data_IF_666938165960
#
_entry.id   IF_666938165960
#
_cell.length_a   1.000
_cell.length_b   1.000
_cell.length_c   1.000
_cell.angle_alpha   90.00
_cell.angle_beta   90.00
_cell.angle_gamma   90.00
#
_symmetry.space_group_name_H-M   'P 1'
#
loop_
_entity.id
_entity.type
_entity.pdbx_description
1 polymer ?
#
# COMPACT_ATOMS: atom_id res chain seq x y z
N UNK A 1 15.94 -21.29 -9.79
CA UNK A 1 16.21 -20.37 -10.60
C UNK A 1 15.46 -19.34 -10.60
N UNK A 2 14.61 -19.87 -10.40
CA UNK A 2 12.87 -18.80 -10.50
C UNK A 2 12.98 -18.13 -9.31
N UNK A 3 13.23 -18.54 -8.14
CA UNK A 3 13.20 -17.39 -7.09
C UNK A 3 14.25 -16.12 -6.87
N UNK A 4 14.63 -15.72 -7.42
CA UNK A 4 15.04 -14.66 -7.75
C UNK A 4 14.46 -13.31 -8.54
N UNK A 5 13.46 -13.90 -8.83
CA UNK A 5 12.27 -12.82 -10.13
C UNK A 5 11.25 -12.10 -9.36
N UNK A 6 10.98 -12.79 -7.88
CA UNK A 6 10.16 -12.96 -7.28
C UNK A 6 10.33 -12.41 -5.96
N UNK A 7 9.38 -11.25 -5.42
CA UNK A 7 9.58 -10.69 -3.94
C UNK A 7 8.20 -11.01 -3.57
N UNK A 8 8.35 -11.99 -2.25
CA UNK A 8 6.76 -12.35 -2.10
C UNK A 8 6.41 -11.44 -0.54
N UNK A 9 5.35 -11.00 -0.40
CA UNK A 9 4.83 -9.93 0.71
C UNK A 9 4.25 -11.30 1.41
N UNK A 10 4.36 -10.98 3.01
CA UNK A 10 3.58 -11.70 3.93
C UNK A 10 1.99 -10.95 3.78
N UNK A 11 0.80 -11.85 4.48
CA UNK A 11 -0.46 -11.16 4.71
C UNK A 11 -0.70 -11.96 6.37
N UNK A 12 -0.94 -11.51 7.21
CA UNK A 12 -1.33 -11.58 8.78
C UNK A 12 -3.23 -11.42 9.04
N UNK A 13 -3.83 -12.02 9.86
CA UNK A 13 -4.83 -11.45 10.47
C UNK A 13 -4.85 -11.38 11.89
N UNK A 14 -4.90 -10.10 11.98
CA UNK A 14 -4.30 -9.51 13.46
C UNK A 14 -5.56 -10.28 14.57
N UNK A 15 -6.47 -10.75 14.39
CA UNK A 15 -7.32 -11.44 15.36
C UNK A 15 -6.87 -12.70 15.52
N UNK A 16 -5.83 -13.00 14.93
CA UNK A 16 -5.22 -14.64 15.25
C UNK A 16 -4.03 -14.47 16.35
N UNK A 17 -4.05 -15.21 17.32
CA UNK A 17 -3.03 -15.22 18.64
C UNK A 17 -2.14 -15.42 17.67
N UNK A 18 -2.00 -16.60 16.66
CA UNK A 18 -0.66 -16.52 15.91
C UNK A 18 0.16 -15.72 15.05
N UNK A 19 -0.67 -14.58 14.95
CA UNK A 19 -0.30 -13.36 13.92
C UNK A 19 0.82 -12.90 13.88
N UNK A 20 1.64 -12.38 14.68
CA UNK A 20 2.95 -12.43 15.14
C UNK A 20 4.07 -13.25 15.04
N UNK A 21 3.40 -14.61 15.69
CA UNK A 21 4.65 -15.93 15.36
C UNK A 21 4.48 -15.82 13.87
N UNK A 22 3.74 -16.29 13.04
CA UNK A 22 3.41 -16.27 11.83
C UNK A 22 4.02 -15.19 11.04
N UNK A 23 4.14 -13.98 11.36
CA UNK A 23 4.69 -12.99 10.84
C UNK A 23 6.26 -13.28 10.63
N UNK A 24 6.73 -13.75 12.23
CA UNK A 24 8.40 -13.56 12.26
C UNK A 24 8.79 -14.48 11.21
N UNK A 25 7.98 -15.74 11.35
CA UNK A 25 8.58 -16.57 11.03
C UNK A 25 8.55 -16.70 9.05
N UNK A 26 7.95 -15.67 9.16
CA UNK A 26 8.00 -15.22 7.24
C UNK A 26 8.67 -14.70 6.78
N UNK A 27 9.09 -13.48 7.51
CA UNK A 27 10.35 -12.86 7.59
C UNK A 27 12.21 -13.85 7.89
N UNK A 28 11.96 -14.67 8.76
CA UNK A 28 13.07 -15.39 9.25
C UNK A 28 13.78 -16.27 8.38
N UNK A 29 12.33 -17.17 7.89
CA UNK A 29 12.67 -18.58 7.19
C UNK A 29 12.29 -18.59 6.01
N UNK A 30 11.03 -17.79 5.54
CA UNK A 30 10.59 -17.14 4.10
C UNK A 30 11.20 -16.61 3.18
N UNK A 31 12.04 -15.32 3.67
CA UNK A 31 12.87 -14.70 3.52
C UNK A 31 11.41 -13.68 2.60
N UNK A 32 10.26 -13.09 2.96
CA UNK A 32 9.38 -12.42 2.62
C UNK A 32 9.83 -11.01 2.53
N UNK A 33 9.60 -10.08 2.13
CA UNK A 33 10.12 -8.55 1.72
C UNK A 33 9.19 -7.49 2.52
N UNK A 34 7.67 -7.49 2.67
CA UNK A 34 7.49 -7.02 3.74
C UNK A 34 5.83 -7.58 4.08
N UNK A 35 5.18 -6.96 4.78
CA UNK A 35 4.00 -7.25 5.10
C UNK A 35 2.39 -6.49 4.03
N UNK A 36 1.33 -7.06 3.54
CA UNK A 36 0.75 -6.68 3.21
C UNK A 36 -0.80 -6.48 3.49
N UNK A 37 -1.74 -5.61 3.82
CA UNK A 37 -2.55 -5.58 5.06
C UNK A 37 -3.67 -4.74 4.09
N UNK A 38 -5.15 -5.48 4.06
CA UNK A 38 -6.43 -5.10 3.59
C UNK A 38 -6.67 -4.80 4.87
N UNK A 39 -7.00 -3.38 4.87
CA UNK A 39 -7.67 -2.93 6.25
C UNK A 39 -9.36 -2.99 6.00
N UNK A 40 -9.63 -2.53 4.75
CA UNK A 40 -11.08 -2.47 4.00
C UNK A 40 -11.51 -3.85 4.35
N UNK A 41 -11.36 -4.84 3.51
CA UNK A 41 -11.14 -6.41 4.72
C UNK A 41 -11.40 -6.55 5.63
N UNK A 42 -10.61 -6.01 6.36
CA UNK A 42 -10.43 -6.75 7.61
C UNK A 42 -11.58 -5.70 8.72
N UNK A 43 -12.16 -5.10 8.16
CA UNK A 43 -12.89 -3.63 8.74
C UNK A 43 -12.36 -3.15 10.37
N UNK A 44 -10.89 -2.69 10.02
CA UNK A 44 -10.11 -1.88 10.82
C UNK A 44 -9.56 -0.99 10.59
N UNK A 45 -9.50 0.13 11.42
CA UNK A 45 -8.81 1.31 10.78
C UNK A 45 -7.40 1.28 10.94
N UNK A 46 -6.42 1.86 9.98
CA UNK A 46 -5.03 1.55 10.44
C UNK A 46 -4.83 2.10 11.69
N UNK A 47 -4.41 2.28 12.64
CA UNK A 47 -4.38 2.92 13.30
C UNK A 47 -5.10 1.75 14.85
N UNK A 48 -6.04 1.09 14.39
CA UNK A 48 -6.23 -0.29 15.26
C UNK A 48 -5.20 -0.80 15.80
N UNK A 49 -5.52 -0.80 17.55
CA UNK A 49 -4.50 -1.82 18.36
C UNK A 49 -4.05 -2.62 17.84
N UNK A 50 -5.01 -3.84 17.84
CA UNK A 50 -4.82 -5.33 17.36
C UNK A 50 -3.76 -4.96 15.83
N UNK A 51 -3.60 -3.80 15.05
CA UNK A 51 -2.15 -4.12 14.32
C UNK A 51 -1.19 -3.84 14.67
N UNK A 52 -1.10 -2.94 15.78
CA UNK A 52 0.32 -2.83 16.71
C UNK A 52 1.67 -3.98 16.22
N UNK A 53 1.11 -4.62 16.76
CA UNK A 53 1.93 -5.84 17.30
C UNK A 53 2.12 -6.41 15.46
N UNK A 54 1.82 -6.11 14.58
CA UNK A 54 2.77 -6.79 13.44
C UNK A 54 3.36 -5.52 12.78
N UNK A 55 2.75 -4.29 13.18
CA UNK A 55 4.04 -2.57 13.04
C UNK A 55 5.03 -2.89 13.66
N UNK A 56 4.79 -3.62 14.99
CA UNK A 56 6.32 -3.39 15.99
C UNK A 56 7.35 -4.62 14.86
N UNK A 57 6.70 -5.84 14.80
CA UNK A 57 7.47 -6.76 14.02
C UNK A 57 7.68 -6.28 12.82
N UNK A 58 7.34 -5.58 11.69
CA UNK A 58 7.90 -4.88 10.49
C UNK A 58 8.85 -3.73 10.87
N UNK A 59 9.03 -3.02 11.85
CA UNK A 59 9.97 -2.24 12.56
C UNK A 59 11.20 -3.11 12.80
N UNK A 60 11.21 -3.87 13.41
CA UNK A 60 12.24 -4.84 13.89
C UNK A 60 13.06 -5.40 12.82
N UNK A 61 12.02 -5.71 12.39
CA UNK A 61 12.95 -6.40 10.90
C UNK A 61 13.08 -5.65 9.92
N UNK A 62 13.08 -4.08 9.80
CA UNK A 62 13.13 -3.18 8.91
C UNK A 62 12.25 -3.47 7.28
N UNK A 63 11.15 -3.96 7.61
CA UNK A 63 10.31 -4.48 6.53
C UNK A 63 9.16 -3.58 6.33
N UNK A 64 9.04 -3.29 4.98
CA UNK A 64 7.46 -2.34 4.64
C UNK A 64 6.55 -2.68 4.77
N UNK A 65 5.36 -1.82 4.95
CA UNK A 65 4.20 -2.42 4.78
C UNK A 65 3.14 -1.71 3.54
N UNK A 66 2.62 -2.62 2.80
CA UNK A 66 2.37 -2.56 1.89
C UNK A 66 0.41 -2.20 2.44
N UNK A 67 -0.13 -1.49 2.27
CA UNK A 67 -1.73 -1.34 2.51
C UNK A 67 -2.52 -1.14 1.28
N UNK A 68 -3.54 -1.88 1.80
CA UNK A 68 -4.76 -1.60 0.24
C UNK A 68 -5.26 -0.17 0.67
N UNK A 69 -5.46 0.68 0.05
CA UNK A 69 -5.85 2.25 -0.21
C UNK A 69 -6.43 2.04 -1.00
N UNK A 70 -7.44 3.31 -0.77
CA UNK A 70 -8.60 3.68 -2.06
C UNK A 70 -9.76 2.81 -2.22
N UNK A 71 -10.25 2.95 -3.12
CA UNK A 71 -11.79 2.01 -3.52
C UNK A 71 -11.37 0.94 -3.28
N UNK A 72 -11.41 -0.60 -2.53
CA UNK A 72 -11.70 -1.53 -2.91
C UNK A 72 -13.11 -2.11 -3.16
N UNK A 73 -12.52 -3.14 -4.79
CA UNK A 73 -13.60 -3.32 -5.50
C UNK A 73 -14.35 -4.87 -4.71
N UNK A 74 -13.62 -5.29 -3.73
CA UNK A 74 -14.42 -6.46 -2.95
C UNK A 74 -15.79 -6.05 -2.53
N UNK A 75 -16.96 -6.80 -2.49
CA UNK A 75 -18.49 -7.05 -1.79
C UNK A 75 -18.43 -6.70 -0.34
N UNK A 76 -17.45 -7.53 0.36
CA UNK A 76 -17.38 -7.54 1.57
C UNK A 76 -15.92 -6.52 1.99
N UNK A 77 -15.59 -5.55 1.63
CA UNK A 77 -14.89 -4.44 1.94
C UNK A 77 -15.58 -3.18 2.47
N UNK A 78 -14.97 -2.23 3.34
CA UNK A 78 -15.30 -1.11 3.57
C UNK A 78 -14.45 0.11 3.42
N UNK A 79 -15.25 0.90 2.57
CA UNK A 79 -14.08 1.82 1.65
C UNK A 79 -13.31 2.88 2.75
N UNK A 80 -14.40 3.39 4.02
CA UNK A 80 -13.83 4.01 5.39
C UNK A 80 -12.65 3.62 5.98
N UNK A 81 -12.23 2.28 5.80
CA UNK A 81 -11.12 2.00 5.85
C UNK A 81 -10.00 1.56 5.49
N UNK A 82 -10.09 2.42 4.31
CA UNK A 82 -8.99 2.34 3.60
C UNK A 82 -8.78 3.65 2.79
N UNK A 83 -9.43 4.77 3.18
CA UNK A 83 -9.11 6.54 3.05
C UNK A 83 -7.79 6.23 3.08
N UNK A 84 -7.33 7.45 2.25
CA UNK A 84 -5.12 7.67 2.03
C UNK A 84 -5.80 8.11 3.82
N UNK A 85 -6.32 9.26 4.18
CA UNK A 85 -6.25 9.77 5.16
C UNK A 85 -6.39 9.45 6.38
N UNK A 86 -6.54 7.97 6.55
CA UNK A 86 -6.53 7.42 7.76
C UNK A 86 -5.24 6.64 8.23
N UNK A 87 -4.56 6.66 7.40
CA UNK A 87 -2.92 5.87 7.49
C UNK A 87 -2.24 7.50 8.13
N UNK A 88 -2.83 8.20 8.25
CA UNK A 88 -2.07 9.58 8.53
C UNK A 88 -1.14 8.95 10.19
N UNK A 89 -1.96 8.62 10.79
CA UNK A 89 -1.23 8.25 11.89
C UNK A 89 -0.25 7.00 12.43
N UNK A 90 -0.51 6.45 11.54
CA UNK A 90 0.69 5.24 11.44
C UNK A 90 1.45 5.53 10.59
N UNK A 91 1.64 6.28 9.37
CA UNK A 91 2.42 7.34 8.91
C UNK A 91 3.69 7.98 10.26
N UNK A 92 2.81 8.59 10.91
CA UNK A 92 3.30 9.77 11.91
C UNK A 92 4.36 8.53 13.00
N UNK A 93 3.42 7.76 13.53
CA UNK A 93 3.88 6.37 14.68
C UNK A 93 4.77 5.63 14.02
N UNK A 94 5.26 5.12 13.12
CA UNK A 94 6.01 4.52 12.47
C UNK A 94 6.87 5.00 11.25
N UNK A 95 7.54 6.30 11.86
CA UNK A 95 8.39 6.73 10.64
C UNK A 95 9.52 5.80 10.25
N UNK A 96 10.12 5.11 10.94
CA UNK A 96 10.85 4.12 10.37
C UNK A 96 10.42 3.11 9.77
N UNK A 97 9.50 2.73 9.21
CA UNK A 97 8.92 2.10 8.46
C UNK A 97 8.12 2.71 6.90
N UNK A 98 8.72 1.93 6.02
CA UNK A 98 8.22 2.35 4.63
C UNK A 98 7.06 1.58 4.49
N UNK A 99 5.59 2.78 4.05
CA UNK A 99 4.28 2.52 4.31
C UNK A 99 3.86 2.31 2.91
N UNK A 100 3.60 1.89 1.86
CA UNK A 100 2.80 1.93 0.40
C UNK A 100 1.60 2.31 0.52
N UNK A 101 0.83 3.17 0.19
CA UNK A 101 -0.30 3.24 -0.36
C UNK A 101 -0.80 3.03 -1.58
N UNK A 102 -1.34 1.42 -1.79
CA UNK A 102 -1.81 1.17 -3.02
C UNK A 102 -2.87 2.18 -3.56
N UNK A 103 -2.88 1.75 -5.36
CA UNK A 103 -3.34 1.88 -6.09
C UNK A 103 -3.76 3.81 -6.11
N UNK A 104 -2.52 4.17 -5.70
CA UNK A 104 -2.50 6.04 -5.48
C UNK A 104 -3.78 6.27 -4.60
N UNK A 105 -4.22 5.67 -3.63
CA UNK A 105 -5.75 5.77 -3.23
C UNK A 105 -6.55 6.28 -4.04
N UNK A 106 -6.74 5.99 -4.74
CA UNK A 106 -8.11 6.17 -5.81
C UNK A 106 -9.49 5.63 -5.14
N UNK A 107 -10.37 6.70 -4.72
CA UNK A 107 -10.91 7.74 -5.14
C UNK A 107 -9.94 9.01 -5.09
N UNK A 108 -9.61 9.12 -3.65
CA UNK A 108 -8.72 9.90 -2.92
C UNK A 108 -7.65 10.55 -3.15
N UNK A 109 -7.17 10.53 -4.42
CA UNK A 109 -6.02 10.86 -5.15
C UNK A 109 -5.06 12.18 -4.26
N UNK A 110 -5.84 13.03 -4.18
CA UNK A 110 -5.45 14.36 -3.31
C UNK A 110 -4.98 14.11 -1.83
N UNK A 111 -5.86 13.03 -1.16
CA UNK A 111 -5.09 12.68 0.27
C UNK A 111 -3.94 11.94 -0.14
N UNK A 112 -3.37 10.74 -0.85
CA UNK A 112 -2.58 10.33 -1.24
C UNK A 112 -1.46 11.43 -1.34
N UNK A 113 -1.24 12.30 -2.28
CA UNK A 113 -0.54 13.11 -2.49
C UNK A 113 -0.16 13.85 -1.50
N UNK A 114 -0.95 14.48 -0.23
CA UNK A 114 -0.67 15.64 0.66
C UNK A 114 0.26 14.48 1.48
N UNK A 115 -0.56 13.05 1.70
CA UNK A 115 0.88 12.27 2.53
C UNK A 115 2.14 12.13 2.21
N UNK A 116 2.13 11.98 0.96
CA UNK A 116 3.23 11.83 0.28
C UNK A 116 4.61 12.82 0.44
N UNK A 117 3.78 14.36 0.26
CA UNK A 117 4.58 15.43 0.54
C UNK A 117 4.99 15.52 1.66
N UNK A 118 4.30 15.20 2.90
CA UNK A 118 4.58 15.08 4.29
C UNK A 118 5.27 14.30 4.43
N UNK A 119 5.18 12.94 4.28
CA UNK A 119 5.57 12.09 5.23
C UNK A 119 7.04 11.00 4.12
N UNK A 120 7.77 11.07 4.78
CA UNK A 120 9.44 10.76 3.87
C UNK A 120 9.16 9.06 3.91
N UNK A 121 8.47 8.43 4.55
CA UNK A 121 8.40 6.93 4.78
C UNK A 121 6.71 6.70 3.93
N UNK A 122 5.77 7.45 3.34
CA UNK A 122 4.86 7.32 2.44
C UNK A 122 5.42 6.84 0.95
N UNK A 123 4.61 5.85 0.28
CA UNK A 123 5.09 5.73 -0.76
C UNK A 123 3.45 5.49 -1.39
N UNK A 124 3.16 5.18 -3.03
CA UNK A 124 2.13 4.46 -3.61
C UNK A 124 2.39 3.72 -4.74
N UNK A 125 1.83 3.16 -5.22
CA UNK A 125 1.78 2.26 -6.53
C UNK A 125 0.39 2.53 -7.45
N UNK A 126 0.39 2.35 -8.36
CA UNK A 126 -0.25 2.13 -9.79
C UNK A 126 -1.21 1.07 -9.94
N UNK A 127 -0.80 0.13 -9.05
CA UNK A 127 -1.18 -1.41 -9.47
C UNK A 127 -2.85 -1.18 -9.40
N UNK A 128 -3.61 -1.66 -10.30
CA UNK A 128 -5.26 -1.89 -10.69
C UNK A 128 -5.64 -0.92 -11.29
N UNK A 129 -4.82 0.56 -11.26
CA UNK A 129 -5.50 1.61 -12.09
C UNK A 129 -5.82 1.54 -13.26
N UNK A 130 -5.72 0.79 -14.02
CA UNK A 130 -6.38 -0.02 -15.49
C UNK A 130 -7.84 0.15 -15.77
N UNK A 131 -8.41 0.80 -15.28
CA UNK A 131 -10.32 0.55 -15.30
C UNK A 131 -10.54 1.06 -16.80
N UNK A 132 -10.64 1.79 -17.27
CA UNK A 132 -10.79 2.10 -19.01
C UNK A 132 -9.83 3.12 -19.65
N UNK A 133 -9.26 2.73 -20.21
CA UNK A 133 -8.21 3.28 -20.88
C UNK A 133 -7.00 4.00 -20.73
N UNK A 134 -6.05 2.74 -19.97
CA UNK A 134 -4.81 3.23 -18.75
C UNK A 134 -4.08 4.99 -19.25
N UNK A 135 -4.20 5.42 -20.27
CA UNK A 135 -3.56 6.45 -20.65
C UNK A 135 -4.61 7.86 -20.25
N UNK A 136 -5.67 7.65 -20.59
CA UNK A 136 -6.95 8.72 -19.84
C UNK A 136 -6.37 8.78 -18.34
N UNK A 137 -6.83 7.91 -17.61
CA UNK A 137 -6.62 7.69 -16.25
C UNK A 137 -5.34 8.20 -15.60
N UNK A 138 -4.00 7.49 -15.96
CA UNK A 138 -2.88 8.09 -16.08
C UNK A 138 -2.30 9.48 -16.06
N UNK A 139 -2.82 10.14 -17.34
CA UNK A 139 -2.51 11.86 -17.51
C UNK A 139 -3.76 11.75 -16.28
N UNK A 140 -5.00 12.04 -16.11
CA UNK A 140 -5.75 12.45 -14.72
C UNK A 140 -5.38 12.55 -14.07
N UNK A 141 -5.08 11.26 -13.21
CA UNK A 141 -4.48 11.68 -11.79
C UNK A 141 -2.74 12.21 -12.06
N UNK A 142 -2.15 12.15 -12.55
CA UNK A 142 -0.81 12.88 -12.29
C UNK A 142 -0.81 14.24 -13.02
N UNK A 143 -1.32 14.31 -13.40
CA UNK A 143 -1.38 15.45 -14.22
C UNK A 143 -2.31 16.76 -13.48
N UNK A 144 -3.67 16.23 -13.42
CA UNK A 144 -4.70 16.92 -12.80
C UNK A 144 -4.78 16.88 -10.76
N UNK A 145 -5.11 15.10 -10.87
CA UNK A 145 -5.88 15.29 -9.64
C UNK A 145 -4.31 15.37 -8.34
N UNK A 146 -3.40 14.46 -8.86
CA UNK A 146 -1.82 15.08 -7.92
C UNK A 146 -1.22 16.04 -8.12
N UNK A 147 -1.52 16.64 -9.64
CA UNK A 147 -0.94 18.37 -9.83
C UNK A 147 0.41 17.82 -10.51
N UNK A 148 1.11 18.22 -11.60
CA UNK A 148 2.08 18.07 -12.38
C UNK A 148 3.53 18.33 -11.62
N UNK A 149 3.31 19.78 -11.55
CA UNK A 149 4.39 20.00 -10.37
C UNK A 149 4.92 19.40 -9.38
N UNK A 150 3.46 18.93 -8.54
CA UNK A 150 4.15 18.17 -7.13
C UNK A 150 4.52 17.09 -7.61
N UNK A 151 4.30 15.97 -8.95
CA UNK A 151 4.68 14.68 -9.46
C UNK A 151 6.12 15.05 -9.67
N UNK A 152 6.60 16.24 -10.72
CA UNK A 152 7.50 16.22 -11.12
C UNK A 152 8.81 16.76 -10.20
N UNK A 153 8.55 16.93 -9.09
CA UNK A 153 9.81 18.13 -8.16
C UNK A 153 9.72 17.61 -6.68
N UNK A 154 8.44 16.71 -6.45
CA UNK A 154 8.76 15.79 -4.84
C UNK A 154 8.13 14.78 -4.75
N UNK A 155 7.48 14.40 -5.36
CA UNK A 155 7.06 12.77 -5.35
C UNK A 155 7.11 11.94 -6.54
N UNK A 156 7.97 12.29 -7.26
CA UNK A 156 8.16 10.98 -8.59
C UNK A 156 8.57 9.64 -8.17
N UNK A 157 9.39 10.11 -7.12
CA UNK A 157 10.71 8.93 -6.98
C UNK A 157 9.52 7.98 -5.45
N UNK A 158 8.68 8.78 -4.71
CA UNK A 158 7.56 7.96 -3.97
C UNK A 158 6.61 6.58 -4.94
N UNK A 159 6.68 6.82 -6.34
CA UNK A 159 5.46 6.66 -7.04
C UNK A 159 6.06 4.97 -7.63
N UNK A 160 5.78 4.19 -7.07
CA UNK A 160 6.24 2.61 -8.26
C UNK A 160 4.87 1.84 -9.09
N UNK A 161 5.58 1.86 -9.78
CA UNK A 161 4.62 1.14 -10.41
C UNK A 161 4.30 -0.20 -10.59
N UNK A 162 3.20 -0.07 -10.57
CA UNK A 162 2.17 -1.92 -10.62
C UNK A 162 1.34 -1.77 -11.83
N UNK A 163 0.78 -3.28 -12.06
CA UNK A 163 0.25 -3.35 -12.68
C UNK A 163 -1.15 -4.19 -12.52
N UNK A 164 -0.62 -4.45 -11.50
CA UNK A 164 -2.19 -5.35 -10.50
C UNK A 164 -2.24 -6.71 -11.51
N UNK A 165 -1.21 -7.25 -12.06
CA UNK A 165 -1.06 -8.61 -12.70
C UNK A 165 -1.58 -9.73 -11.00
N UNK A 166 -1.93 -10.71 -12.02
CA UNK A 166 -2.82 -11.24 -12.66
C UNK A 166 -4.03 -11.01 -13.12
N UNK A 167 -4.34 -10.41 -12.21
CA UNK A 167 -5.76 -9.56 -12.50
C UNK A 167 -6.28 -8.70 -14.39
N UNK A 168 -4.89 -7.91 -13.70
CA UNK A 168 -5.07 -7.02 -14.99
C UNK A 168 -3.94 -7.38 -16.08
N UNK A 169 -4.13 -7.01 -17.42
CA UNK A 169 -2.76 -7.76 -18.26
C UNK A 169 -1.88 -6.80 -18.17
N UNK A 170 -0.81 -6.35 -18.14
CA UNK A 170 -0.25 -4.99 -18.49
C UNK A 170 0.21 -4.59 -19.82
N UNK A 171 -0.10 -5.94 -20.88
CA UNK A 171 0.45 -5.29 -22.34
C UNK A 171 -0.69 -6.24 -22.73
N UNK A 172 -1.69 -5.33 -23.60
CA UNK A 172 -2.77 -5.88 -24.94
C UNK A 172 -1.94 -5.90 -26.13
N UNK A 173 -1.58 -6.97 -26.83
CA UNK A 173 -1.12 -6.67 -28.02
C UNK A 173 -2.37 -6.19 -29.30
#
# INVERSE_FOLDING_TARGET
MIRRFFVGFASADPRKESAAEELEKAFKFQNLAGLYINTARLHMYPCDERLFVLYDICKKYKRPIIFQAGLSMENNSLAKYCRPIEFEEVLSKYPEVNICLSHVGWPWVQETAALLLKYENCYTNTALMNFDGPYQIYKKVFTEDMGALWVEHNIADKIMFGSGSPRIRPVRK
#
